data_IF_010800868148
#
_entry.id   IF_010800868148
#
_cell.length_a   1.000
_cell.length_b   1.000
_cell.length_c   1.000
_cell.angle_alpha   90.00
_cell.angle_beta   90.00
_cell.angle_gamma   90.00
#
_symmetry.space_group_name_H-M   'P 1'
#
loop_
_entity.id
_entity.type
_entity.pdbx_description
1 polymer ?
#
# COMPACT_ATOMS: atom_id res chain seq x y z
N UNK A 1 -16.11 -16.26 2.38
CA UNK A 1 -15.50 -16.89 2.64
C UNK A 1 -15.05 -16.74 4.20
N UNK A 2 -15.46 -17.56 5.62
CA UNK A 2 -15.26 -17.31 6.77
C UNK A 2 -13.98 -17.69 7.00
N UNK A 3 -13.18 -17.01 7.28
CA UNK A 3 -11.87 -17.36 7.79
C UNK A 3 -12.08 -18.04 9.34
N UNK A 4 -11.75 -19.26 10.00
CA UNK A 4 -12.35 -19.33 10.87
C UNK A 4 -10.50 -19.14 12.11
N UNK A 5 -11.18 -18.56 12.57
CA UNK A 5 -10.07 -17.95 13.73
C UNK A 5 -10.19 -18.91 15.09
N UNK A 6 -8.86 -19.60 15.22
CA UNK A 6 -8.77 -20.46 16.20
C UNK A 6 -8.57 -19.75 17.51
N UNK A 7 -9.59 -19.98 18.57
CA UNK A 7 -9.93 -19.52 19.69
C UNK A 7 -8.79 -19.73 20.66
N UNK A 8 -7.95 -19.28 21.28
CA UNK A 8 -6.83 -19.34 22.54
C UNK A 8 -7.78 -19.86 23.62
N UNK A 9 -7.39 -21.16 23.92
CA UNK A 9 -8.09 -21.87 25.23
C UNK A 9 -7.48 -21.25 27.04
N UNK A 10 -8.45 -20.64 27.34
CA UNK A 10 -7.92 -20.08 28.59
C UNK A 10 -7.94 -21.96 29.46
N UNK A 11 -6.59 -21.31 30.10
CA UNK A 11 -6.49 -22.53 31.10
C UNK A 11 -6.27 -21.65 32.62
N UNK A 12 -7.44 -22.04 33.17
CA UNK A 12 -7.05 -21.57 34.64
C UNK A 12 -7.24 -22.60 35.84
N UNK A 13 -6.19 -23.19 36.43
CA UNK A 13 -6.00 -23.17 37.48
C UNK A 13 -5.00 -23.10 38.49
N UNK A 14 -5.13 -22.30 40.10
CA UNK A 14 -4.39 -22.31 40.88
C UNK A 14 -4.50 -23.27 42.32
N UNK A 15 -3.48 -23.87 42.95
CA UNK A 15 -3.55 -23.72 44.09
C UNK A 15 -2.38 -23.11 44.89
N UNK A 16 -3.20 -22.57 45.88
CA UNK A 16 -3.00 -22.33 47.43
C UNK A 16 -1.57 -23.40 48.09
N UNK A 17 -0.42 -22.35 48.58
CA UNK A 17 -0.58 -22.75 50.29
C UNK A 17 0.46 -21.24 50.51
N UNK A 18 0.12 -21.36 51.78
CA UNK A 18 1.19 -20.06 52.65
C UNK A 18 2.28 -20.35 53.29
N UNK A 19 3.07 -19.46 53.47
CA UNK A 19 4.33 -19.61 54.10
C UNK A 19 4.25 -18.18 54.93
N UNK A 20 4.34 -18.23 56.79
CA UNK A 20 4.78 -17.33 57.22
C UNK A 20 6.54 -16.93 56.88
N UNK A 21 7.05 -15.77 57.60
CA UNK A 21 8.43 -15.17 57.54
C UNK A 21 8.38 -13.92 57.72
N UNK A 22 7.78 -13.11 59.08
CA UNK A 22 9.14 -12.55 59.89
C UNK A 22 10.20 -12.47 59.28
N UNK A 23 10.35 -10.58 60.08
CA UNK A 23 11.48 -10.09 60.77
C UNK A 23 12.78 -9.71 59.47
N UNK A 24 13.13 -8.63 59.45
CA UNK A 24 14.52 -8.03 59.51
C UNK A 24 14.10 -6.41 59.27
N UNK A 25 14.43 -5.85 60.30
CA UNK A 25 14.97 -4.15 60.39
C UNK A 25 16.33 -4.25 59.78
N UNK A 26 16.81 -3.13 59.21
CA UNK A 26 17.87 -2.57 59.46
C UNK A 26 18.51 -1.20 58.96
N UNK A 27 18.78 -0.28 60.24
CA UNK A 27 18.83 1.60 60.19
C UNK A 27 20.19 1.52 59.59
N UNK A 28 20.14 3.39 59.09
CA UNK A 28 21.20 4.06 59.07
C UNK A 28 21.97 3.97 57.63
N UNK A 29 21.97 5.43 57.22
CA UNK A 29 22.45 6.76 57.86
C UNK A 29 22.86 7.79 57.02
N UNK A 30 22.04 8.99 57.47
CA UNK A 30 22.66 10.09 56.63
C UNK A 30 23.27 10.28 56.02
N UNK A 31 23.60 11.05 54.58
CA UNK A 31 24.47 12.66 54.38
C UNK A 31 23.84 13.31 53.82
N UNK A 32 23.31 14.49 54.33
CA UNK A 32 22.90 15.99 54.30
C UNK A 32 23.98 16.40 53.07
N UNK A 33 23.22 17.38 51.61
CA UNK A 33 24.02 18.26 51.53
C UNK A 33 23.00 19.36 51.38
N UNK A 34 23.66 20.82 51.48
CA UNK A 34 22.91 21.43 51.47
C UNK A 34 23.00 22.47 49.85
N UNK A 35 21.82 23.29 49.85
CA UNK A 35 21.90 24.11 48.72
C UNK A 35 22.97 25.35 48.46
N UNK A 36 23.86 25.75 47.36
CA UNK A 36 24.57 26.66 46.57
C UNK A 36 24.08 27.45 46.07
N UNK A 37 24.33 28.94 46.89
CA UNK A 37 23.79 30.27 46.66
C UNK A 37 24.31 30.62 45.37
N UNK A 38 23.70 31.42 44.49
CA UNK A 38 24.58 32.55 43.43
C UNK A 38 23.72 33.23 43.13
N UNK A 39 23.62 34.67 43.65
CA UNK A 39 23.33 35.77 43.01
C UNK A 39 24.02 36.33 41.45
N UNK A 40 23.17 36.70 40.86
CA UNK A 40 23.47 37.35 39.96
C UNK A 40 21.98 38.30 39.58
N UNK A 41 22.60 39.63 39.58
CA UNK A 41 21.61 40.81 39.59
C UNK A 41 20.92 41.84 38.72
N UNK A 42 19.84 42.27 38.04
CA UNK A 42 19.17 42.85 38.01
C UNK A 42 19.33 43.26 36.44
N UNK A 43 18.08 43.61 35.61
CA UNK A 43 17.98 44.70 35.12
C UNK A 43 16.22 44.50 34.56
N UNK A 44 15.74 46.15 35.68
CA UNK A 44 14.69 46.88 35.75
C UNK A 44 14.00 47.10 34.56
N UNK A 45 12.98 46.96 34.04
CA UNK A 45 11.77 47.80 33.17
C UNK A 45 10.44 47.37 33.03
N UNK A 46 9.84 48.19 34.37
CA UNK A 46 8.26 48.50 34.05
C UNK A 46 7.77 48.48 33.03
N UNK A 47 6.75 48.36 32.40
CA UNK A 47 5.66 48.77 31.80
C UNK A 47 4.13 48.18 31.87
N UNK A 48 3.44 48.41 33.12
CA UNK A 48 1.91 47.89 33.06
C UNK A 48 1.19 49.16 32.15
N UNK A 49 0.04 48.62 31.32
CA UNK A 49 -0.78 48.93 31.13
C UNK A 49 -2.13 48.20 31.17
N UNK A 50 -2.91 48.66 31.32
CA UNK A 50 -4.45 48.31 31.99
C UNK A 50 -5.49 48.40 30.61
N UNK A 51 -6.44 46.92 31.06
CA UNK A 51 -7.72 47.60 30.98
C UNK A 51 -8.38 47.41 29.06
N UNK A 52 -9.43 46.99 30.03
CA UNK A 52 -10.70 47.01 28.72
C UNK A 52 -10.91 46.25 27.58
N UNK A 53 -11.91 45.13 28.20
CA UNK A 53 -13.14 44.53 27.39
C UNK A 53 -13.55 45.09 26.13
N UNK A 54 -14.03 43.83 25.89
CA UNK A 54 -14.82 44.19 24.10
C UNK A 54 -15.76 42.83 24.51
N UNK A 55 -16.88 43.74 24.74
CA UNK A 55 -18.94 43.08 24.76
C UNK A 55 -18.78 43.52 23.09
N UNK A 56 -19.78 42.89 22.77
CA UNK A 56 -20.96 43.50 21.85
C UNK A 56 -20.69 44.45 20.92
N UNK A 57 -20.93 44.43 19.50
CA UNK A 57 -21.70 44.20 18.43
C UNK A 57 -22.13 43.81 17.37
N UNK A 58 -23.72 43.36 17.30
CA UNK A 58 -24.68 42.77 16.05
C UNK A 58 -24.94 44.22 16.00
N UNK A 59 -25.27 44.18 14.84
CA UNK A 59 -26.66 44.65 14.08
C UNK A 59 -25.86 45.85 12.68
N UNK A 60 -27.45 45.58 11.85
CA UNK A 60 -27.42 46.48 10.45
C UNK A 60 -26.43 46.24 9.42
N UNK A 61 -26.89 45.47 8.18
CA UNK A 61 -27.83 46.12 7.24
C UNK A 61 -27.39 47.42 6.42
N UNK A 62 -28.02 46.92 4.90
CA UNK A 62 -28.02 47.62 3.76
C UNK A 62 -27.35 48.87 3.53
N UNK A 63 -27.08 49.11 2.38
CA UNK A 63 -27.41 49.75 1.03
C UNK A 63 -26.77 50.01 -0.05
N UNK A 64 -27.24 49.62 -1.05
CA UNK A 64 -27.13 50.26 -2.57
C UNK A 64 -25.88 51.26 -2.72
N UNK A 65 -25.38 51.84 -3.62
CA UNK A 65 -24.58 52.38 -3.99
C UNK A 65 -24.14 52.65 -5.26
N UNK A 66 -24.76 52.50 -6.31
CA UNK A 66 -25.00 52.96 -7.82
C UNK A 66 -24.35 54.29 -8.10
N UNK A 67 -23.23 54.67 -8.43
CA UNK A 67 -22.86 56.08 -9.09
C UNK A 67 -21.49 55.63 -10.38
N UNK A 68 -21.90 55.47 -11.55
CA UNK A 68 -21.15 56.17 -12.64
C UNK A 68 -19.85 56.82 -12.36
N UNK A 69 -18.98 56.25 -13.11
CA UNK A 69 -17.98 56.98 -13.78
C UNK A 69 -17.39 56.61 -15.59
N UNK A 70 -18.15 57.19 -16.37
CA UNK A 70 -17.69 56.70 -17.75
C UNK A 70 -16.05 57.78 -17.95
N UNK A 71 -15.54 57.10 -18.29
CA UNK A 71 -14.51 57.74 -19.29
C UNK A 71 -14.02 57.04 -20.05
N UNK A 72 -13.48 56.90 -21.13
CA UNK A 72 -13.31 56.29 -22.46
C UNK A 72 -11.63 56.53 -22.36
N UNK A 73 -11.01 54.69 -22.73
CA UNK A 73 -10.10 55.06 -24.07
C UNK A 73 -9.46 53.58 -24.24
N UNK A 74 -10.08 53.42 -25.48
CA UNK A 74 -9.79 52.56 -26.65
C UNK A 74 -8.75 51.79 -26.12
N UNK A 75 -8.67 50.25 -25.89
CA UNK A 75 -7.47 49.17 -26.27
C UNK A 75 -8.57 47.93 -26.72
N UNK A 76 -9.23 48.35 -27.80
CA UNK A 76 -9.69 47.04 -28.87
C UNK A 76 -8.57 45.96 -29.30
N UNK A 77 -7.78 45.00 -28.44
CA UNK A 77 -7.18 43.91 -29.02
C UNK A 77 -8.00 42.29 -28.75
N UNK A 78 -9.18 42.25 -29.66
CA UNK A 78 -9.20 41.04 -30.23
C UNK A 78 -8.89 39.56 -29.17
N UNK A 79 -10.53 39.53 -28.17
CA UNK A 79 -10.89 38.57 -27.41
C UNK A 79 -11.66 37.55 -28.38
N UNK A 80 -10.85 36.82 -29.56
CA UNK A 80 -12.04 36.32 -30.23
C UNK A 80 -11.36 34.63 -30.37
N UNK A 81 -10.71 33.77 -28.93
CA UNK A 81 -10.82 32.54 -28.77
C UNK A 81 -11.48 32.02 -29.23
N UNK A 82 -12.64 31.86 -30.30
CA UNK A 82 -12.52 30.41 -30.79
C UNK A 82 -13.54 29.47 -29.63
N UNK A 83 -14.72 29.64 -29.07
CA UNK A 83 -15.41 28.49 -28.82
C UNK A 83 -15.40 27.07 -29.47
N UNK A 84 -14.25 26.25 -30.15
CA UNK A 84 -14.39 24.99 -30.72
C UNK A 84 -15.38 24.00 -30.16
N UNK A 85 -16.55 24.19 -30.38
CA UNK A 85 -17.90 23.05 -30.18
C UNK A 85 -17.54 22.12 -30.51
N UNK A 86 -16.60 21.21 -30.73
CA UNK A 86 -16.51 19.92 -30.67
C UNK A 86 -17.73 19.07 -30.60
N UNK A 87 -18.47 19.28 -31.58
CA UNK A 87 -19.65 18.63 -31.55
C UNK A 87 -19.19 17.22 -31.98
N UNK A 88 -18.71 16.31 -31.75
CA UNK A 88 -18.37 14.66 -31.60
C UNK A 88 -19.30 14.32 -32.31
N UNK A 89 -19.44 13.76 -33.66
CA UNK A 89 -20.60 13.37 -34.11
C UNK A 89 -20.80 12.54 -32.70
N UNK A 90 -22.15 12.42 -32.92
CA UNK A 90 -22.85 11.18 -31.94
C UNK A 90 -23.46 9.94 -33.04
N UNK A 91 -23.25 9.93 -34.63
CA UNK A 91 -23.89 9.38 -34.99
C UNK A 91 -22.98 8.05 -35.26
N UNK A 92 -22.18 7.69 -35.13
CA UNK A 92 -20.98 6.56 -35.20
C UNK A 92 -21.05 5.88 -34.06
N UNK A 93 -22.16 5.59 -32.78
CA UNK A 93 -21.85 4.78 -31.87
C UNK A 93 -22.78 3.25 -32.58
N UNK A 94 -21.99 2.21 -32.49
CA UNK A 94 -22.84 0.78 -33.20
C UNK A 94 -23.97 0.97 -32.40
N UNK A 95 -25.07 0.92 -32.80
CA UNK A 95 -26.40 1.08 -32.28
C UNK A 95 -27.06 -0.41 -31.75
N UNK A 96 -25.77 -1.70 -31.50
CA UNK A 96 -26.23 -2.62 -31.19
C UNK A 96 -25.46 -2.92 -29.59
N UNK A 97 -25.26 -2.24 -28.96
CA UNK A 97 -24.51 -2.67 -27.74
C UNK A 97 -25.45 -1.58 -26.50
N UNK A 98 -26.02 -0.74 -26.90
CA UNK A 98 -27.22 -0.44 -25.88
C UNK A 98 -28.27 -1.10 -24.50
N UNK A 99 -28.90 -2.24 -25.33
CA UNK A 99 -29.60 -3.14 -25.01
C UNK A 99 -28.75 -3.96 -23.95
N UNK A 100 -27.52 -4.69 -23.78
CA UNK A 100 -26.70 -5.38 -23.18
C UNK A 100 -26.83 -4.02 -21.98
N UNK A 101 -26.75 -2.81 -21.98
CA UNK A 101 -25.97 -2.04 -21.02
C UNK A 101 -27.16 -1.93 -19.68
N UNK A 102 -28.41 -1.86 -19.86
CA UNK A 102 -29.18 -1.77 -19.10
C UNK A 102 -29.44 -3.36 -17.98
N UNK A 103 -29.95 -4.23 -18.38
CA UNK A 103 -29.44 -5.62 -17.96
C UNK A 103 -28.28 -5.73 -16.84
N UNK A 104 -27.21 -5.31 -17.49
CA UNK A 104 -25.48 -5.42 -17.04
C UNK A 104 -25.61 -4.06 -15.99
N UNK A 105 -26.11 -3.23 -15.81
CA UNK A 105 -25.85 -2.13 -15.41
C UNK A 105 -26.75 -2.23 -13.53
N UNK A 106 -28.04 -3.11 -13.93
CA UNK A 106 -28.90 -3.58 -12.92
C UNK A 106 -28.13 -4.19 -12.03
N UNK A 107 -27.83 -5.56 -12.59
CA UNK A 107 -26.71 -6.73 -12.15
C UNK A 107 -25.54 -5.70 -11.49
N UNK A 108 -25.49 -4.75 -11.84
CA UNK A 108 -24.28 -4.18 -11.28
C UNK A 108 -24.32 -3.16 -10.18
N UNK A 109 -25.29 -2.87 -10.41
CA UNK A 109 -26.44 -2.51 -9.36
C UNK A 109 -26.80 -3.32 -7.76
N UNK A 110 -27.38 -4.29 -8.03
CA UNK A 110 -27.45 -5.09 -7.31
C UNK A 110 -26.15 -5.82 -6.48
N UNK A 111 -25.21 -5.98 -7.18
CA UNK A 111 -23.85 -6.80 -6.69
C UNK A 111 -23.23 -5.69 -6.29
N UNK A 112 -23.74 -4.16 -6.60
CA UNK A 112 -22.88 -3.09 -5.69
C UNK A 112 -23.73 -3.26 -4.35
N UNK A 113 -24.51 -3.23 -4.20
CA UNK A 113 -25.44 -3.03 -3.22
C UNK A 113 -25.30 -4.30 -1.96
N UNK A 114 -25.15 -5.65 -2.83
CA UNK A 114 -24.38 -6.61 -1.48
C UNK A 114 -22.97 -6.21 -1.46
N UNK A 115 -22.46 -5.75 -2.41
CA UNK A 115 -20.88 -5.55 -1.24
C UNK A 115 -21.15 -4.42 -0.65
N UNK A 116 -21.82 -3.75 -0.32
CA UNK A 116 -22.16 -2.41 0.07
C UNK A 116 -22.15 -2.92 1.93
N UNK A 117 -23.52 -3.98 1.38
CA UNK A 117 -24.05 -4.53 2.92
C UNK A 117 -22.96 -5.08 3.19
N UNK A 118 -22.33 -6.25 2.50
CA UNK A 118 -20.79 -7.26 3.01
C UNK A 118 -19.83 -6.23 3.39
N UNK A 119 -19.53 -5.24 3.15
CA UNK A 119 -19.07 -4.26 3.59
C UNK A 119 -18.97 -3.68 4.72
N UNK A 120 -20.42 -3.00 5.05
CA UNK A 120 -20.95 -2.99 6.10
C UNK A 120 -21.21 -3.80 7.35
N UNK A 121 -21.50 -5.49 7.20
CA UNK A 121 -21.13 -6.25 7.94
C UNK A 121 -19.82 -6.42 8.22
N UNK A 122 -18.97 -6.06 7.73
CA UNK A 122 -17.57 -6.60 8.27
C UNK A 122 -16.99 -5.31 8.56
N UNK A 123 -16.95 -4.56 8.25
CA UNK A 123 -16.83 -2.95 9.08
C UNK A 123 -17.41 -3.01 10.37
N UNK A 124 -18.58 -3.64 10.81
CA UNK A 124 -19.38 -3.96 12.44
C UNK A 124 -18.45 -4.77 13.13
N UNK A 125 -18.02 -5.97 12.42
CA UNK A 125 -17.54 -7.16 13.10
C UNK A 125 -16.10 -6.74 13.51
N UNK A 126 -15.40 -6.33 12.47
CA UNK A 126 -14.04 -6.46 12.12
C UNK A 126 -13.39 -4.97 12.51
N UNK A 127 -13.79 -4.43 12.89
CA UNK A 127 -13.24 -2.33 12.93
C UNK A 127 -12.26 -2.97 13.94
N UNK A 128 -10.89 -2.46 13.97
CA UNK A 128 -10.60 -2.14 15.25
C UNK A 128 -10.75 -0.95 16.12
N UNK A 129 -11.16 -0.55 17.27
CA UNK A 129 -12.07 0.24 18.24
C UNK A 129 -10.13 1.36 18.95
N UNK A 130 -9.65 1.99 18.00
CA UNK A 130 -9.12 2.84 17.84
C UNK A 130 -9.18 4.03 18.28
N UNK A 131 -8.96 4.26 19.60
CA UNK A 131 -9.74 5.56 20.39
C UNK A 131 -7.76 6.68 20.37
N UNK A 132 -7.01 5.88 20.80
CA UNK A 132 -6.02 6.58 20.92
C UNK A 132 -4.82 6.15 19.98
N UNK A 133 -3.46 7.19 20.65
CA UNK A 133 -2.18 7.17 19.67
C UNK A 133 -1.50 6.14 20.54
N UNK A 134 -1.70 5.69 21.61
CA UNK A 134 -1.29 4.94 22.50
C UNK A 134 -1.62 2.93 21.61
N UNK A 135 -3.03 3.29 20.92
CA UNK A 135 -3.67 1.48 20.34
C UNK A 135 -3.24 1.64 19.31
N UNK A 136 -2.45 3.02 18.46
CA UNK A 136 -1.83 2.86 17.05
C UNK A 136 -0.57 2.27 17.16
N UNK A 137 0.14 3.24 18.84
CA UNK A 137 1.79 2.25 19.25
C UNK A 137 1.66 0.74 19.19
N UNK A 138 0.65 0.00 19.68
CA UNK A 138 0.54 -1.34 20.23
C UNK A 138 0.08 -1.85 18.95
N UNK A 139 -0.46 -1.70 17.68
CA UNK A 139 -1.27 -2.04 16.53
C UNK A 139 0.17 -2.04 15.71
N UNK A 140 1.16 -0.89 15.61
CA UNK A 140 2.20 -0.49 14.32
C UNK A 140 3.36 -1.15 14.52
N UNK A 141 3.81 -1.14 13.70
CA UNK A 141 5.39 -1.76 13.68
C UNK A 141 6.36 -0.84 13.98
N UNK A 142 6.65 -1.19 15.86
CA UNK A 142 8.22 -0.50 15.61
C UNK A 142 9.46 -1.70 15.71
N UNK A 143 10.51 -1.33 15.40
CA UNK A 143 11.54 -2.19 15.57
C UNK A 143 11.97 -2.44 17.06
N UNK A 144 11.59 -3.94 17.36
CA UNK A 144 11.51 -4.71 18.29
C UNK A 144 13.27 -4.03 18.82
N UNK A 145 13.39 -4.00 20.22
CA UNK A 145 14.41 -3.46 21.30
C UNK A 145 15.03 -5.31 21.36
N UNK A 146 16.43 -4.95 20.15
CA UNK A 146 17.48 -6.12 20.23
C UNK A 146 18.86 -5.97 20.04
N UNK A 147 19.39 -6.95 20.04
CA UNK A 147 21.21 -6.72 20.42
C UNK A 147 21.61 -5.47 19.24
N UNK A 148 20.90 -5.75 18.11
CA UNK A 148 21.17 -4.66 16.81
C UNK A 148 20.31 -3.25 16.98
N UNK A 149 19.69 -3.46 17.78
CA UNK A 149 18.60 -1.57 17.73
C UNK A 149 18.36 -1.84 19.36
N UNK A 150 19.41 -1.08 19.85
CA UNK A 150 19.25 -0.95 21.71
C UNK A 150 18.28 0.27 21.84
N UNK A 151 17.91 0.33 22.95
CA UNK A 151 17.06 1.50 23.32
C UNK A 151 17.95 2.79 23.56
N UNK A 152 19.27 2.99 23.43
CA UNK A 152 20.22 4.03 23.16
C UNK A 152 19.77 4.48 21.71
N UNK A 153 19.75 3.27 20.38
CA UNK A 153 19.71 3.59 18.92
C UNK A 153 18.42 4.46 19.25
N UNK A 154 17.54 3.99 19.47
CA UNK A 154 15.67 4.41 19.73
C UNK A 154 16.02 5.87 20.12
N UNK A 155 16.37 6.36 21.36
CA UNK A 155 16.45 7.53 21.80
C UNK A 155 17.33 8.46 21.26
N UNK A 156 18.95 7.90 20.11
CA UNK A 156 19.57 8.92 19.25
C UNK A 156 18.29 9.14 18.31
N UNK A 157 17.58 7.78 17.56
CA UNK A 157 16.61 8.38 16.65
C UNK A 157 15.67 9.56 16.81
N UNK A 158 15.23 9.19 17.93
CA UNK A 158 14.39 10.99 19.07
C UNK A 158 15.24 11.51 18.99
N UNK A 159 15.79 11.78 19.19
CA UNK A 159 16.65 13.10 19.16
C UNK A 159 17.22 13.81 17.76
N UNK A 160 17.96 12.75 16.62
CA UNK A 160 17.90 13.15 15.29
C UNK A 160 16.75 13.52 14.97
N UNK A 161 15.59 13.03 15.18
CA UNK A 161 14.09 13.43 14.37
C UNK A 161 14.12 14.67 15.48
N UNK A 162 14.19 15.14 16.75
CA UNK A 162 13.94 16.27 17.68
C UNK A 162 14.55 17.23 16.82
N UNK A 163 15.50 17.16 16.58
CA UNK A 163 16.56 18.35 15.95
C UNK A 163 16.33 18.78 14.37
N UNK A 164 15.71 17.43 13.43
CA UNK A 164 15.34 17.89 11.86
C UNK A 164 14.68 18.80 12.00
N UNK A 165 15.33 19.90 10.77
CA UNK A 165 14.48 21.05 10.55
C UNK A 165 13.02 20.77 10.05
N UNK A 166 13.38 19.78 9.41
CA UNK A 166 11.92 18.85 8.80
C UNK A 166 10.37 19.09 9.36
N UNK A 167 10.87 18.34 10.73
CA UNK A 167 9.58 18.25 11.62
C UNK A 167 9.02 19.54 11.96
N UNK A 168 9.64 20.90 12.32
CA UNK A 168 8.83 22.09 12.03
C UNK A 168 7.97 22.80 10.95
N UNK A 169 8.44 22.48 9.85
CA UNK A 169 7.57 22.76 8.71
C UNK A 169 6.83 22.37 8.40
N UNK A 170 6.09 20.88 8.87
CA UNK A 170 5.08 20.24 8.57
C UNK A 170 3.73 19.19 9.27
N UNK A 171 3.35 19.55 9.93
CA UNK A 171 2.05 20.15 10.65
C UNK A 171 0.82 20.47 9.91
N UNK A 172 1.35 21.57 8.83
CA UNK A 172 0.14 21.99 8.45
C UNK A 172 -0.67 20.75 7.21
N UNK A 173 -0.91 19.73 8.32
CA UNK A 173 -1.54 18.62 7.87
C UNK A 173 -3.29 19.23 7.90
N UNK A 174 -3.34 20.22 8.41
CA UNK A 174 -5.06 20.96 8.53
C UNK A 174 -5.55 20.82 7.21
N UNK A 175 -4.44 21.27 6.19
CA UNK A 175 -5.00 22.01 4.92
C UNK A 175 -5.25 20.49 3.84
N UNK A 176 -4.49 18.78 4.32
CA UNK A 176 -4.73 17.92 3.59
C UNK A 176 -5.77 16.81 3.97
N UNK A 177 -6.99 16.88 3.61
CA UNK A 177 -7.93 16.05 4.33
C UNK A 177 -7.96 15.21 3.65
N UNK A 178 -7.64 14.92 2.47
CA UNK A 178 -7.11 13.51 1.35
C UNK A 178 -6.23 12.49 2.36
N UNK A 179 -4.81 12.72 3.07
CA UNK A 179 -3.94 12.44 4.13
C UNK A 179 -4.66 11.85 5.58
N UNK A 180 -5.06 12.72 5.93
CA UNK A 180 -6.07 12.63 6.78
C UNK A 180 -7.04 11.25 6.86
N UNK A 181 -8.05 10.62 5.60
CA UNK A 181 -8.76 9.76 5.13
C UNK A 181 -8.03 8.93 5.13
N UNK A 182 -6.68 9.02 4.32
CA UNK A 182 -5.95 7.59 4.55
C UNK A 182 -5.65 7.34 5.52
N UNK A 183 -4.98 8.01 6.31
CA UNK A 183 -4.63 7.03 7.92
C UNK A 183 -5.35 6.47 8.26
N UNK A 184 -7.23 6.85 8.59
CA UNK A 184 -8.33 6.49 9.20
C UNK A 184 -8.25 5.21 8.10
N UNK A 185 -8.24 5.21 7.09
CA UNK A 185 -8.44 4.07 6.15
C UNK A 185 -7.65 3.00 6.21
N UNK A 186 -6.08 3.68 6.65
CA UNK A 186 -5.24 2.28 6.85
C UNK A 186 -5.02 1.64 8.02
N UNK A 187 -5.36 2.19 8.90
CA UNK A 187 -5.37 2.05 10.80
C UNK A 187 -6.77 1.15 10.55
N UNK A 188 -8.14 1.41 10.36
CA UNK A 188 -8.91 0.74 10.01
C UNK A 188 -9.14 -0.67 9.33
N UNK A 189 -8.45 -0.48 8.43
CA UNK A 189 -8.97 -1.82 7.80
C UNK A 189 -7.59 -2.97 7.53
N UNK A 190 -5.61 -1.77 7.64
CA UNK A 190 -4.88 -2.66 7.46
C UNK A 190 -4.29 -2.81 9.31
N UNK A 191 -4.78 -1.63 10.06
CA UNK A 191 -3.93 -1.84 11.11
C UNK A 191 -2.38 -1.44 10.98
N UNK A 192 -2.14 -0.52 9.99
CA UNK A 192 -1.24 0.07 9.79
C UNK A 192 -1.21 1.72 9.32
N UNK A 193 0.28 1.82 9.51
CA UNK A 193 0.31 3.75 8.86
C UNK A 193 0.16 3.23 7.87
N UNK A 194 0.35 4.69 6.78
CA UNK A 194 0.35 4.62 5.46
C UNK A 194 1.99 4.99 4.97
N UNK A 195 2.41 4.81 5.66
CA UNK A 195 3.96 5.10 5.83
C UNK A 195 4.46 3.80 5.99
N UNK A 196 4.27 2.85 6.43
CA UNK A 196 4.39 1.62 6.26
C UNK A 196 4.11 0.64 5.16
N UNK A 197 2.96 1.19 4.31
CA UNK A 197 3.06 0.83 2.80
C UNK A 197 3.99 1.11 1.76
N UNK A 198 4.58 2.17 1.89
CA UNK A 198 5.52 3.23 1.47
C UNK A 198 6.50 3.09 2.12
N UNK A 199 7.14 2.00 2.69
CA UNK A 199 8.13 2.03 3.27
C UNK A 199 9.41 0.99 2.51
N UNK A 200 10.64 1.61 3.26
CA UNK A 200 11.58 0.57 2.97
C UNK A 200 11.54 -0.88 2.69
N UNK A 201 11.06 -1.47 3.59
CA UNK A 201 10.91 -2.85 3.79
C UNK A 201 9.68 -3.16 2.60
N UNK A 202 9.36 -3.18 1.78
CA UNK A 202 8.29 -2.80 1.05
C UNK A 202 9.34 -2.41 -0.45
N UNK A 203 10.67 -2.00 -0.52
CA UNK A 203 11.32 -1.51 -1.30
C UNK A 203 10.37 0.03 -1.85
N UNK A 204 9.45 0.43 -1.12
CA UNK A 204 8.85 1.62 -2.01
C UNK A 204 8.68 2.81 -1.13
N UNK A 205 8.94 3.93 -1.90
CA UNK A 205 9.00 5.22 -1.47
C UNK A 205 8.50 6.24 -1.68
N UNK A 206 7.70 7.07 -1.25
CA UNK A 206 6.82 8.27 -1.85
C UNK A 206 8.07 9.21 -2.88
N UNK A 207 7.81 9.65 -4.48
CA UNK A 207 8.57 10.50 -5.12
C UNK A 207 7.85 11.62 -4.75
N UNK A 208 8.80 12.75 -3.62
CA UNK A 208 8.45 13.95 -3.53
C UNK A 208 8.96 14.86 -5.07
N UNK A 209 10.21 14.79 -5.74
CA UNK A 209 10.68 15.09 -6.94
C UNK A 209 9.53 15.10 -7.70
N UNK A 210 8.71 14.23 -8.02
CA UNK A 210 8.04 14.06 -9.49
C UNK A 210 6.63 14.59 -9.02
N UNK A 211 6.42 14.57 -7.83
CA UNK A 211 4.87 15.07 -7.11
C UNK A 211 4.85 16.72 -6.98
N UNK A 212 6.07 17.07 -6.98
CA UNK A 212 6.09 17.97 -7.09
C UNK A 212 6.03 19.01 -5.73
N UNK A 213 6.45 18.02 -4.60
CA UNK A 213 6.51 18.63 -2.96
C UNK A 213 7.62 18.53 -2.76
N UNK A 214 8.08 20.11 -2.06
CA UNK A 214 9.37 20.69 -1.87
C UNK A 214 9.40 19.98 0.22
N UNK A 215 7.99 20.04 0.56
CA UNK A 215 7.99 19.17 1.93
C UNK A 215 7.20 18.31 1.74
N UNK A 216 8.51 17.00 2.47
CA UNK A 216 8.16 15.57 2.51
C UNK A 216 6.39 15.82 2.93
N UNK A 217 5.57 15.88 2.57
CA UNK A 217 4.50 15.62 2.52
C UNK A 217 3.62 15.19 1.18
N UNK A 218 2.67 14.17 1.39
CA UNK A 218 1.91 13.43 -0.04
C UNK A 218 0.86 14.74 -0.46
N UNK A 219 0.86 14.67 -1.59
CA UNK A 219 -0.33 15.32 -2.01
C UNK A 219 -1.16 14.67 -1.54
N UNK A 220 -2.38 15.54 -1.97
CA UNK A 220 -3.84 15.24 -1.57
C UNK A 220 -4.42 14.46 -2.51
N UNK A 221 -4.43 14.35 -3.71
CA UNK A 221 -4.39 13.93 -5.03
C UNK A 221 -3.99 12.19 -4.70
N UNK A 222 -2.70 12.12 -4.44
CA UNK A 222 -2.34 11.10 -4.31
C UNK A 222 -2.34 9.84 -2.96
N UNK A 223 -3.11 10.64 -2.10
CA UNK A 223 -3.88 10.05 -0.74
C UNK A 223 -4.70 9.53 -1.19
N UNK A 224 -5.89 10.34 -1.72
CA UNK A 224 -6.95 10.02 -2.51
C UNK A 224 -6.98 8.44 -3.27
N UNK A 225 -5.49 8.95 -4.20
CA UNK A 225 -5.65 7.31 -5.08
C UNK A 225 -5.09 6.53 -4.30
N UNK A 226 -4.43 6.37 -3.36
CA UNK A 226 -3.82 5.13 -2.46
C UNK A 226 -5.37 4.73 -1.53
N UNK A 227 -5.45 5.97 -1.18
CA UNK A 227 -7.13 5.56 -0.55
C UNK A 227 -7.95 4.56 -1.63
N UNK A 228 -8.01 4.69 -2.86
CA UNK A 228 -9.37 3.88 -3.35
C UNK A 228 -8.46 2.58 -3.55
N UNK A 229 -7.13 2.09 -3.71
CA UNK A 229 -6.51 0.60 -4.25
C UNK A 229 -6.47 0.50 -2.78
N UNK A 230 -6.58 0.51 -1.83
CA UNK A 230 -6.68 -0.49 -0.32
C UNK A 230 -7.77 -0.88 0.09
N UNK A 231 -8.45 -0.54 -0.51
CA UNK A 231 -9.64 -1.50 -0.86
C UNK A 231 -9.96 -2.68 -2.06
N UNK A 232 -9.58 -2.69 -2.70
CA UNK A 232 -9.60 -3.13 -3.76
C UNK A 232 -9.93 -5.06 -3.78
N UNK A 233 -10.75 -5.63 -3.84
CA UNK A 233 -10.44 -6.71 -3.10
C UNK A 233 -9.62 -8.40 -3.75
N UNK A 234 -8.86 -7.38 -4.59
CA UNK A 234 -8.13 -8.12 -5.37
C UNK A 234 -6.63 -8.06 -3.97
N UNK A 235 -6.65 -7.30 -3.36
CA UNK A 235 -5.79 -7.44 -2.58
C UNK A 235 -6.07 -7.87 -0.89
N UNK A 236 -7.21 -8.37 -0.88
CA UNK A 236 -7.84 -9.09 0.44
C UNK A 236 -7.23 -8.67 1.57
N UNK A 237 -6.98 -7.03 1.48
CA UNK A 237 -6.08 -6.45 3.22
C UNK A 237 -4.59 -7.15 3.78
N UNK A 238 -4.03 -7.32 2.33
CA UNK A 238 -2.68 -7.65 2.18
C UNK A 238 -2.08 -6.66 1.70
N UNK A 239 -1.29 -5.81 2.80
CA UNK A 239 -0.53 -5.14 2.33
C UNK A 239 1.05 -5.35 1.65
N UNK A 240 1.06 -6.52 1.24
CA UNK A 240 2.19 -7.14 0.57
C UNK A 240 2.12 -7.35 -0.82
N UNK A 241 0.86 -7.15 -0.99
CA UNK A 241 -0.05 -7.86 -2.10
C UNK A 241 0.17 -6.80 -2.69
N UNK A 242 -1.08 -5.21 -2.42
CA UNK A 242 -0.84 -4.37 -2.87
C UNK A 242 0.70 -3.04 -3.10
N UNK A 243 1.39 -3.94 -2.17
CA UNK A 243 3.09 -3.24 -1.97
C UNK A 243 3.37 -3.85 -3.95
N UNK A 244 3.32 -4.98 -4.43
CA UNK A 244 3.81 -6.23 -4.68
C UNK A 244 3.25 -5.75 -6.39
N UNK A 245 2.10 -4.94 -6.48
CA UNK A 245 1.38 -4.27 -7.63
C UNK A 245 2.10 -3.23 -7.67
N UNK A 246 2.43 -2.41 -6.71
CA UNK A 246 2.86 -0.79 -6.86
C UNK A 246 4.40 -1.05 -7.37
N UNK A 247 4.92 -2.08 -6.95
CA UNK A 247 6.19 -2.53 -7.57
C UNK A 247 6.20 -2.53 -8.72
N UNK A 248 5.13 -3.62 -9.04
CA UNK A 248 5.34 -4.10 -10.74
C UNK A 248 5.11 -2.76 -12.21
N UNK A 249 4.03 -1.96 -11.31
CA UNK A 249 3.70 -0.94 -12.19
C UNK A 249 4.61 0.08 -12.26
N UNK A 250 5.86 0.15 -11.27
CA UNK A 250 6.98 1.33 -11.08
C UNK A 250 7.50 0.62 -12.13
N UNK A 251 8.82 -0.79 -11.72
CA UNK A 251 9.44 -1.20 -12.50
C UNK A 251 9.19 -1.63 -14.33
N UNK A 252 7.85 -1.39 -14.57
CA UNK A 252 7.28 -1.81 -15.91
C UNK A 252 7.42 -0.46 -16.76
N UNK A 253 7.19 0.77 -15.70
CA UNK A 253 6.69 2.32 -16.26
C UNK A 253 8.42 2.67 -16.09
N UNK A 254 9.32 2.14 -15.82
CA UNK A 254 10.79 2.63 -15.28
C UNK A 254 11.54 2.23 -16.57
N UNK A 255 11.09 1.07 -17.17
CA UNK A 255 12.09 -0.21 -17.81
C UNK A 255 13.25 -0.58 -16.85
N UNK A 256 12.52 -0.61 -15.24
CA UNK A 256 13.95 -1.13 -14.33
C UNK A 256 14.27 -2.62 -14.50
N UNK A 257 15.32 -3.29 -14.82
CA UNK A 257 15.57 -4.29 -15.19
C UNK A 257 17.12 -5.28 -13.60
N UNK A 258 17.18 -4.61 -12.13
CA UNK A 258 17.35 -5.20 -11.93
C UNK A 258 16.28 -6.18 -10.84
N UNK A 259 17.19 -7.25 -10.40
CA UNK A 259 16.37 -8.76 -9.66
C UNK A 259 15.46 -7.98 -9.13
N UNK A 260 14.27 -8.54 -8.98
CA UNK A 260 13.00 -8.08 -8.62
C UNK A 260 12.80 -8.78 -6.78
N UNK A 261 12.96 -8.16 -5.52
CA UNK A 261 12.75 -8.44 -4.62
C UNK A 261 11.64 -7.88 -4.06
N UNK A 262 10.47 -8.48 -4.64
CA UNK A 262 8.65 -8.70 -3.91
C UNK A 262 9.37 -9.30 -2.15
N UNK A 263 8.34 -8.70 -1.15
CA UNK A 263 7.61 -9.60 -0.27
C UNK A 263 6.21 -10.13 -0.48
N UNK A 264 6.48 -11.54 -0.75
CA UNK A 264 5.05 -12.07 -1.19
C UNK A 264 4.19 -12.50 -0.15
N UNK A 265 3.24 -12.67 -0.31
CA UNK A 265 2.56 -13.30 0.90
C UNK A 265 2.64 -14.15 1.21
N UNK A 266 2.60 -15.22 2.15
CA UNK A 266 2.96 -16.19 2.42
C UNK A 266 1.51 -17.65 1.89
N UNK A 267 0.55 -17.19 2.04
CA UNK A 267 -0.56 -17.71 1.30
C UNK A 267 -0.46 -18.36 -0.15
N UNK A 268 0.83 -17.35 -0.55
CA UNK A 268 1.43 -17.56 -1.95
C UNK A 268 2.65 -18.85 -1.95
N UNK A 269 1.78 -19.92 -1.81
CA UNK A 269 3.04 -20.99 -2.17
C UNK A 269 3.77 -21.17 -3.02
N UNK A 270 4.88 -21.74 -3.17
CA UNK A 270 5.78 -21.78 -4.16
C UNK A 270 5.50 -21.83 -6.22
N UNK A 271 4.26 -22.65 -5.47
CA UNK A 271 3.73 -23.10 -7.50
C UNK A 271 3.11 -21.97 -7.48
N UNK A 272 3.08 -20.93 -6.66
CA UNK A 272 2.09 -19.38 -7.02
C UNK A 272 2.92 -18.62 -8.47
N UNK A 273 1.63 -17.80 -9.35
CA UNK A 273 2.46 -17.03 -10.25
C UNK A 273 3.68 -16.11 -9.94
N UNK A 274 3.52 -15.70 -8.51
CA UNK A 274 4.25 -14.55 -8.22
C UNK A 274 5.40 -15.17 -7.65
N UNK A 275 5.81 -16.35 -7.06
CA UNK A 275 7.14 -16.92 -7.08
C UNK A 275 7.91 -17.44 -7.59
N UNK A 276 7.30 -18.00 -8.82
CA UNK A 276 8.17 -18.26 -10.13
C UNK A 276 8.39 -17.02 -10.71
N UNK A 277 7.99 -16.18 -10.89
CA UNK A 277 7.91 -14.33 -11.62
C UNK A 277 8.87 -14.08 -10.84
N UNK A 278 9.44 -13.52 -9.22
CA UNK A 278 10.31 -13.07 -8.78
C UNK A 278 11.71 -14.57 -8.73
N UNK A 279 11.16 -15.56 -9.01
CA UNK A 279 12.40 -16.54 -9.26
C UNK A 279 13.52 -16.62 -10.74
N UNK A 280 12.45 -16.18 -11.38
CA UNK A 280 12.95 -15.97 -12.49
C UNK A 280 13.30 -14.56 -12.50
N UNK A 281 12.52 -13.80 -12.20
CA UNK A 281 13.62 -12.36 -12.00
C UNK A 281 15.34 -12.49 -11.70
N UNK A 282 15.30 -13.13 -10.37
CA UNK A 282 16.32 -13.24 -9.55
C UNK A 282 17.63 -14.56 -11.02
N UNK A 283 16.71 -15.65 -11.21
CA UNK A 283 17.83 -16.36 -12.03
C UNK A 283 18.18 -15.43 -13.42
N UNK A 284 17.52 -14.56 -13.93
CA UNK A 284 17.95 -14.18 -15.49
C UNK A 284 17.81 -12.29 -15.14
N UNK A 285 19.33 -11.64 -14.21
CA UNK A 285 19.16 -10.07 -14.28
C UNK A 285 19.93 -9.53 -15.54
N UNK A 286 19.02 -8.29 -15.54
CA UNK A 286 18.95 -7.93 -16.81
C UNK A 286 17.96 -7.64 -17.51
N UNK A 287 16.51 -8.65 -17.60
CA UNK A 287 15.59 -9.02 -18.31
C UNK A 287 14.75 -7.92 -17.77
N UNK A 288 13.84 -7.52 -18.62
CA UNK A 288 12.60 -6.96 -18.58
C UNK A 288 11.45 -7.54 -17.60
N UNK A 289 11.17 -7.41 -16.39
CA UNK A 289 10.15 -8.60 -15.91
C UNK A 289 8.98 -8.64 -16.64
N UNK A 290 8.62 -7.66 -17.55
CA UNK A 290 7.20 -7.71 -18.41
C UNK A 290 7.35 -9.14 -19.79
N UNK A 291 9.16 -9.70 -19.76
CA UNK A 291 9.64 -10.33 -20.83
C UNK A 291 9.21 -11.75 -20.17
N UNK A 292 9.98 -11.85 -18.57
CA UNK A 292 9.69 -12.79 -17.84
C UNK A 292 8.21 -13.63 -17.66
N UNK A 293 7.94 -12.57 -16.99
CA UNK A 293 6.20 -12.85 -17.12
C UNK A 293 5.37 -13.27 -18.18
N UNK A 294 5.56 -13.12 -19.57
CA UNK A 294 4.85 -13.57 -20.96
C UNK A 294 5.75 -14.84 -21.29
N UNK A 295 6.99 -15.17 -20.81
CA UNK A 295 7.53 -16.54 -20.99
C UNK A 295 6.74 -17.31 -19.92
N UNK A 296 6.73 -17.17 -18.45
CA UNK A 296 5.89 -18.01 -17.63
C UNK A 296 4.73 -17.71 -18.09
N UNK A 297 3.64 -17.34 -18.56
CA UNK A 297 2.28 -17.13 -18.84
C UNK A 297 2.43 -18.00 -19.76
N UNK A 298 3.12 -18.58 -20.85
CA UNK A 298 3.13 -19.00 -22.65
C UNK A 298 3.55 -20.73 -21.70
N UNK A 299 4.29 -20.74 -20.49
CA UNK A 299 4.47 -21.86 -20.00
C UNK A 299 3.18 -22.85 -19.24
N UNK A 300 2.31 -21.34 -19.02
CA UNK A 300 0.97 -21.68 -18.34
C UNK A 300 0.19 -22.49 -19.31
N UNK A 301 0.20 -21.97 -20.36
CA UNK A 301 -1.17 -22.55 -21.36
C UNK A 301 -1.49 -23.31 -21.26
N UNK A 302 -3.07 -23.64 -21.07
CA UNK A 302 -4.00 -24.89 -20.49
C UNK A 302 -4.63 -24.96 -19.32
N UNK A 303 -3.98 -24.15 -18.23
CA UNK A 303 -4.15 -23.96 -17.02
C UNK A 303 -5.14 -22.48 -16.93
N UNK A 304 -5.97 -22.70 -15.63
CA UNK A 304 -6.61 -21.54 -15.56
C UNK A 304 -6.09 -20.63 -15.43
N UNK A 305 -5.82 -19.20 -15.79
CA UNK A 305 -5.04 -18.49 -16.17
C UNK A 305 -4.94 -17.60 -14.58
N UNK A 306 -3.72 -17.25 -13.74
CA UNK A 306 -3.63 -16.16 -12.63
C UNK A 306 -4.34 -14.54 -12.76
N UNK A 307 -5.02 -14.93 -11.54
CA UNK A 307 -4.99 -13.41 -12.03
C UNK A 307 -4.15 -11.92 -11.57
N UNK A 308 -3.40 -12.43 -11.09
CA UNK A 308 -1.96 -11.55 -11.01
C UNK A 308 -1.40 -11.11 -12.45
N UNK A 309 -1.19 -12.41 -13.26
CA UNK A 309 -1.07 -12.57 -14.75
C UNK A 309 -1.71 -11.56 -15.37
N UNK A 310 -3.14 -11.57 -15.18
CA UNK A 310 -4.62 -10.74 -16.11
C UNK A 310 -4.09 -9.32 -15.53
N UNK A 311 -3.82 -9.18 -14.03
CA UNK A 311 -3.27 -7.73 -13.81
C UNK A 311 -2.07 -7.34 -14.37
N UNK A 312 -1.30 -7.85 -14.16
CA UNK A 312 0.34 -6.92 -15.02
C UNK A 312 0.17 -7.07 -16.33
N UNK A 313 -0.62 -7.98 -17.35
CA UNK A 313 -1.05 -7.87 -18.63
C UNK A 313 -1.39 -6.75 -18.82
N UNK A 314 -2.77 -6.35 -17.74
CA UNK A 314 -3.42 -4.85 -18.31
C UNK A 314 -2.67 -3.85 -17.97
N UNK A 315 -1.74 -3.86 -16.75
CA UNK A 315 -0.87 -2.85 -16.12
C UNK A 315 0.61 -2.71 -18.07
N UNK A 316 0.94 -3.72 -17.95
CA UNK A 316 1.88 -3.83 -19.67
C UNK A 316 1.24 -3.06 -20.67
N UNK A 317 -0.38 -3.24 -20.38
CA UNK A 317 -1.36 -2.34 -21.67
C UNK A 317 -0.94 -1.23 -22.10
N UNK A 318 -1.86 -0.79 -20.66
CA UNK A 318 -1.71 0.97 -20.04
C UNK A 318 -0.33 1.13 -20.10
N UNK A 319 0.52 0.81 -19.29
CA UNK A 319 1.96 1.21 -19.43
C UNK A 319 3.04 1.81 -20.95
N UNK A 320 2.20 1.30 -22.33
CA UNK A 320 2.88 1.10 -23.53
C UNK A 320 2.51 2.49 -23.77
N UNK A 321 2.22 3.56 -23.45
CA UNK A 321 2.47 4.80 -23.68
C UNK A 321 3.53 5.94 -23.60
N UNK A 322 3.98 5.88 -24.76
CA UNK A 322 5.52 6.73 -24.72
C UNK A 322 5.89 7.59 -24.17
N UNK A 323 4.65 8.56 -23.62
CA UNK A 323 4.97 9.83 -22.95
C UNK A 323 5.23 9.07 -21.38
N UNK A 324 5.57 8.38 -20.91
CA UNK A 324 5.29 7.78 -19.40
C UNK A 324 6.42 7.12 -18.79
N UNK A 325 7.80 7.62 -19.40
CA UNK A 325 8.83 7.03 -19.11
C UNK A 325 9.04 7.57 -17.60
N UNK A 326 9.57 6.84 -16.54
CA UNK A 326 9.67 7.20 -15.03
C UNK A 326 11.44 7.13 -15.13
N UNK A 327 12.76 7.73 -15.59
CA UNK A 327 13.76 7.92 -14.65
C UNK A 327 13.86 7.17 -13.60
N UNK A 328 13.97 5.69 -13.00
CA UNK A 328 14.69 5.60 -12.23
C UNK A 328 16.19 5.21 -11.93
N UNK A 329 16.53 5.74 -10.96
CA UNK A 329 18.27 6.02 -10.52
C UNK A 329 18.74 4.90 -10.27
N UNK A 330 19.28 4.24 -10.58
CA UNK A 330 19.77 2.36 -10.42
C UNK A 330 20.61 2.31 -9.13
N UNK A 331 20.90 3.42 -8.69
CA UNK A 331 21.79 3.24 -7.26
C UNK A 331 20.24 3.24 -5.95
N UNK A 332 19.01 3.89 -6.48
CA UNK A 332 18.35 3.89 -5.27
C UNK A 332 17.93 2.39 -4.79
N UNK A 333 17.88 1.79 -4.15
CA UNK A 333 17.19 0.72 -3.80
C UNK A 333 16.02 0.31 -3.61
N UNK A 334 14.76 1.53 -3.84
CA UNK A 334 13.62 1.64 -3.35
C UNK A 334 12.96 2.36 -4.88
N UNK A 335 11.51 2.10 -4.85
CA UNK A 335 10.59 2.49 -5.90
C UNK A 335 9.99 3.43 -6.07
N UNK A 336 10.43 4.35 -6.41
CA UNK A 336 9.50 5.86 -5.96
C UNK A 336 8.48 5.74 -6.65
N UNK A 337 7.30 5.87 -5.83
CA UNK A 337 5.79 5.82 -6.49
C UNK A 337 5.33 7.33 -6.72
N UNK A 338 4.68 7.57 -7.67
CA UNK A 338 3.94 8.75 -8.40
C UNK A 338 2.62 8.25 -8.13
N UNK A 339 1.77 9.45 -8.10
CA UNK A 339 0.45 9.09 -8.51
C UNK A 339 -0.18 8.83 -9.69
N UNK A 340 0.79 8.89 -10.58
CA UNK A 340 0.26 7.87 -12.07
C UNK A 340 0.52 6.47 -12.20
N UNK A 341 1.52 6.40 -11.09
CA UNK A 341 1.26 4.54 -10.87
C UNK A 341 0.03 4.01 -10.56
N UNK A 342 -0.01 4.93 -9.19
CA UNK A 342 -1.25 4.24 -9.06
C UNK A 342 -2.59 4.62 -9.65
N UNK A 343 -2.43 5.96 -10.49
CA UNK A 343 -4.18 5.84 -11.39
C UNK A 343 -3.70 4.55 -12.76
N UNK A 344 -2.75 4.20 -13.05
CA UNK A 344 -2.54 3.03 -13.80
C UNK A 344 -3.20 1.65 -13.00
N UNK A 345 -2.64 1.51 -11.85
CA UNK A 345 -3.03 0.21 -11.22
C UNK A 345 -4.62 0.33 -11.13
N UNK A 346 -5.21 1.36 -10.77
CA UNK A 346 -6.68 1.64 -10.18
C UNK A 346 -7.43 1.30 -11.88
N UNK A 347 -6.64 1.68 -13.08
CA UNK A 347 -6.98 1.44 -14.53
C UNK A 347 -7.23 0.33 -14.90
N UNK A 348 -5.68 -0.46 -14.64
CA UNK A 348 -5.60 -1.81 -14.98
C UNK A 348 -6.55 -2.70 -14.11
N UNK A 349 -7.00 -2.24 -12.73
CA UNK A 349 -7.50 -3.11 -11.73
C UNK A 349 -8.86 -3.59 -12.62
N UNK A 350 -9.53 -2.00 -12.63
CA UNK A 350 -10.61 -2.13 -13.09
C UNK A 350 -10.91 -2.87 -14.39
N UNK A 351 -10.39 -2.66 -15.35
CA UNK A 351 -9.90 -3.65 -16.92
C UNK A 351 -9.60 -5.25 -16.45
N UNK A 352 -9.04 -5.80 -15.39
CA UNK A 352 -9.13 -6.59 -15.45
C UNK A 352 -10.82 -7.59 -15.40
N UNK A 353 -11.07 -8.16 -16.63
CA UNK A 353 -12.32 -9.14 -16.73
C UNK A 353 -11.91 -10.59 -17.13
N UNK A 354 -12.80 -11.39 -16.51
CA UNK A 354 -13.00 -12.93 -16.53
C UNK A 354 -14.36 -13.19 -17.78
N UNK A 355 -14.15 -14.00 -18.65
CA UNK A 355 -15.15 -14.22 -19.65
C UNK A 355 -15.85 -12.73 -20.18
N UNK A 356 -15.31 -11.85 -20.42
CA UNK A 356 -15.91 -10.52 -21.17
C UNK A 356 -16.46 -9.65 -19.58
N UNK A 357 -16.84 -10.35 -18.26
CA UNK A 357 -17.66 -9.50 -17.03
C UNK A 357 -16.03 -9.15 -16.31
N UNK A 358 -16.05 -7.66 -16.33
CA UNK A 358 -15.07 -7.13 -15.00
C UNK A 358 -15.38 -8.48 -13.61
N UNK A 359 -13.73 -8.58 -13.01
CA UNK A 359 -13.71 -9.63 -12.02
C UNK A 359 -13.98 -8.98 -10.61
N UNK A 360 -13.93 -7.75 -10.41
CA UNK A 360 -13.77 -6.78 -9.45
C UNK A 360 -14.97 -5.77 -9.74
N UNK A 361 -15.15 -5.22 -8.67
CA UNK A 361 -16.13 -3.65 -8.90
C UNK A 361 -15.23 -2.78 -8.99
N UNK A 362 -15.06 -1.33 -9.68
CA UNK A 362 -14.52 -0.12 -9.82
C UNK A 362 -13.75 0.34 -8.41
N UNK A 363 -12.76 0.38 -8.24
CA UNK A 363 -11.78 0.66 -6.96
C UNK A 363 -12.54 1.63 -6.72
N UNK A 364 -13.12 3.02 -7.33
CA UNK A 364 -13.91 4.25 -7.22
C UNK A 364 -14.83 4.14 -6.15
N UNK A 365 -16.04 3.03 -6.72
CA UNK A 365 -16.88 2.29 -6.16
C UNK A 365 -17.01 1.71 -4.91
N UNK A 366 -16.03 1.14 -4.69
CA UNK A 366 -15.48 0.31 -3.22
C UNK A 366 -15.13 1.42 -2.70
N UNK A 367 -14.21 1.93 -3.24
CA UNK A 367 -13.59 3.14 -2.10
C UNK A 367 -14.98 4.14 -1.44
N UNK A 368 -15.64 4.73 -2.16
CA UNK A 368 -16.85 5.19 -1.84
C UNK A 368 -18.34 4.81 -0.96
N UNK A 369 -17.95 3.45 -1.13
CA UNK A 369 -18.62 3.03 -0.59
C UNK A 369 -18.00 2.81 1.47
N UNK A 370 -16.88 2.34 1.37
CA UNK A 370 -16.46 2.69 2.57
C UNK A 370 -16.07 3.96 3.09
N UNK A 371 -16.12 4.42 2.14
CA UNK A 371 -15.85 6.66 3.01
C UNK A 371 -16.62 6.38 3.22
N UNK A 372 -18.37 6.05 2.86
CA UNK A 372 -19.61 6.61 3.47
C UNK A 372 -19.50 5.22 4.78
N UNK A 373 -18.99 4.57 4.88
CA UNK A 373 -19.32 4.01 6.55
C UNK A 373 -18.08 4.55 7.55
N UNK A 374 -17.21 4.91 6.94
CA UNK A 374 -16.71 5.76 8.02
C UNK A 374 -17.28 6.99 8.99
N UNK A 375 -17.21 6.82 10.17
CA UNK A 375 -17.78 7.63 10.58
C UNK A 375 -16.86 8.82 10.97
N UNK A 376 -17.21 10.34 10.96
CA UNK A 376 -16.49 11.30 11.30
C UNK A 376 -15.80 11.15 12.53
N UNK A 377 -16.10 9.94 13.90
CA UNK A 377 -15.33 10.21 14.84
C UNK A 377 -14.44 9.09 14.86
N UNK A 378 -13.75 8.73 13.65
CA UNK A 378 -13.28 7.50 13.21
C UNK A 378 -11.30 7.87 13.50
N UNK A 379 -11.03 7.29 14.45
CA UNK A 379 -9.37 8.08 14.89
C UNK A 379 -8.24 7.81 13.77
N UNK A 380 -7.86 8.40 13.69
CA UNK A 380 -7.87 9.76 14.18
C UNK A 380 -8.86 11.06 13.70
N UNK A 381 -8.98 11.68 14.44
CA UNK A 381 -9.11 13.14 14.59
C UNK A 381 -8.68 13.95 14.25
N UNK A 382 -9.01 15.42 14.38
CA UNK A 382 -8.02 16.52 13.33
C UNK A 382 -6.75 16.77 14.08
N UNK A 383 -7.53 17.15 15.32
CA UNK A 383 -6.74 17.21 16.62
C UNK A 383 -5.40 16.14 16.95
N UNK A 384 -5.83 14.72 16.52
CA UNK A 384 -4.48 14.13 17.10
C UNK A 384 -4.13 13.61 16.00
N UNK A 385 -4.35 13.40 14.83
CA UNK A 385 -3.56 13.94 13.71
C UNK A 385 -1.98 14.06 13.54
N UNK A 386 -1.57 15.37 14.43
CA UNK A 386 -0.31 15.56 14.33
C UNK A 386 0.28 15.19 15.09
N UNK A 387 0.24 14.44 15.89
CA UNK A 387 1.17 13.44 16.90
C UNK A 387 1.34 12.52 16.32
N UNK A 388 0.13 11.59 15.64
CA UNK A 388 0.14 10.46 15.20
C UNK A 388 1.28 10.26 13.73
N UNK A 389 0.74 11.43 13.12
CA UNK A 389 1.82 11.72 11.87
C UNK A 389 3.79 12.26 12.48
N UNK A 390 3.84 12.69 13.62
CA UNK A 390 4.60 12.77 13.89
C UNK A 390 5.55 11.09 14.45
N UNK A 391 4.73 10.58 15.31
CA UNK A 391 4.91 9.16 15.14
C UNK A 391 5.30 8.04 14.18
N UNK A 392 4.71 8.56 13.03
CA UNK A 392 4.71 7.46 12.11
C UNK A 392 6.10 8.31 11.09
N UNK A 393 6.28 9.57 11.02
CA UNK A 393 7.70 9.39 10.48
C UNK A 393 8.72 9.44 11.51
N UNK A 394 8.26 9.54 12.39
CA UNK A 394 9.56 8.91 13.59
C UNK A 394 9.94 7.26 13.63
N UNK A 395 9.04 6.65 13.14
CA UNK A 395 8.98 5.18 13.22
C UNK A 395 9.76 4.68 11.85
N UNK A 396 9.37 5.48 10.54
CA UNK A 396 9.92 5.63 9.16
C UNK A 396 11.84 5.54 9.81
N UNK A 397 11.75 6.90 10.33
CA UNK A 397 13.30 7.24 10.79
C UNK A 397 14.35 6.11 11.03
N UNK A 398 13.42 5.20 12.25
CA UNK A 398 14.22 4.05 12.80
C UNK A 398 14.02 3.32 11.79
N UNK A 399 13.21 2.86 10.97
CA UNK A 399 13.57 1.75 9.75
C UNK A 399 14.47 2.27 9.62
N UNK A 400 14.85 3.71 9.16
CA UNK A 400 15.92 3.82 7.97
C UNK A 400 17.35 3.04 8.69
N UNK A 401 17.59 4.01 9.75
CA UNK A 401 18.61 3.76 10.66
C UNK A 401 19.00 2.62 10.99
N UNK A 402 18.14 1.91 11.31
CA UNK A 402 17.95 0.10 11.33
C UNK A 402 18.40 -0.42 9.92
N UNK A 403 18.30 -0.16 8.91
CA UNK A 403 18.56 -1.04 7.74
C UNK A 403 19.98 -0.40 7.25
N UNK A 404 20.47 0.86 7.65
CA UNK A 404 21.68 1.13 7.27
C UNK A 404 22.54 0.39 8.33
N UNK A 405 22.30 0.41 9.40
CA UNK A 405 23.00 0.11 10.11
C UNK A 405 23.55 -1.81 9.88
N UNK A 406 22.12 -2.84 9.71
CA UNK A 406 22.43 -3.81 9.03
C UNK A 406 23.23 -3.99 7.64
N UNK A 407 23.20 -2.99 6.91
CA UNK A 407 23.69 -3.11 5.74
C UNK A 407 25.49 -2.59 5.95
N UNK A 408 26.10 -1.73 6.60
CA UNK A 408 26.84 -1.28 7.14
C UNK A 408 27.71 -2.53 8.04
N UNK A 409 27.13 -3.11 8.78
CA UNK A 409 28.07 -4.28 9.50
C UNK A 409 28.92 -5.09 8.63
N UNK A 410 29.81 -5.39 8.42
CA UNK A 410 31.07 -5.59 7.33
C UNK A 410 30.68 -7.26 8.06
N UNK A 411 30.45 -7.83 7.10
CA UNK A 411 30.16 -9.63 7.22
C UNK A 411 31.36 -9.75 7.85
N UNK A 412 31.23 -10.19 9.68
CA UNK A 412 32.21 -10.67 10.49
C UNK A 412 33.27 -11.15 9.99
N UNK A 413 34.29 -11.13 9.91
CA UNK A 413 35.22 -12.05 9.27
C UNK A 413 35.22 -13.43 9.62
N UNK A 414 34.81 -14.05 8.93
CA UNK A 414 34.41 -15.68 8.73
C UNK A 414 35.66 -15.81 9.02
N UNK A 415 35.79 -16.57 10.78
CA UNK A 415 37.16 -17.20 10.94
C UNK A 415 37.87 -17.80 10.07
N UNK A 416 39.07 -17.48 9.63
CA UNK A 416 39.77 -18.11 8.88
C UNK A 416 39.55 -19.91 8.78
N UNK A 417 38.70 -19.75 8.01
CA UNK A 417 37.88 -21.60 8.65
C UNK A 417 39.62 -22.93 8.32
N UNK A 418 39.53 -23.26 9.57
CA UNK A 418 40.83 -24.44 9.70
C UNK A 418 40.72 -25.10 8.56
N UNK A 419 41.13 -25.06 7.38
CA UNK A 419 41.42 -25.88 6.16
C UNK A 419 42.31 -27.06 6.72
N UNK A 420 41.70 -28.24 7.07
CA UNK A 420 42.56 -29.19 7.44
C UNK A 420 41.40 -30.42 7.60
N UNK A 421 41.73 -31.19 6.26
CA UNK A 421 40.85 -32.48 5.92
C UNK A 421 39.72 -32.88 5.87
N UNK A 422 39.14 -32.14 4.90
CA UNK A 422 37.86 -32.58 4.80
C UNK A 422 37.93 -32.54 2.71
N UNK A 423 38.56 -32.16 2.18
CA UNK A 423 38.64 -32.51 0.40
C UNK A 423 38.86 -33.10 -0.36
N UNK A 424 38.80 -34.60 0.23
CA UNK A 424 39.20 -35.52 -0.63
C UNK A 424 38.22 -36.54 -0.84
N UNK A 425 36.81 -36.23 -0.55
CA UNK A 425 35.32 -37.25 -0.28
C UNK A 425 34.52 -36.62 -1.31
N UNK A 426 34.44 -35.30 -1.87
CA UNK A 426 33.18 -34.59 -2.68
C UNK A 426 33.48 -34.65 -4.20
N UNK A 427 35.18 -35.11 -4.75
CA UNK A 427 34.94 -35.22 -5.91
C UNK A 427 34.49 -36.08 -7.10
N UNK A 428 34.12 -37.51 -5.99
CA UNK A 428 34.16 -38.70 -6.53
C UNK A 428 33.03 -38.51 -7.09
N UNK A 429 31.55 -37.54 -6.41
CA UNK A 429 30.40 -37.73 -6.73
C UNK A 429 29.37 -37.25 -7.88
N UNK A 430 30.31 -36.52 -8.37
CA UNK A 430 29.90 -35.15 -9.93
C UNK A 430 30.02 -35.75 -10.75
N UNK A 431 30.96 -36.74 -10.64
CA UNK A 431 31.99 -37.31 -12.41
C UNK A 431 30.68 -38.40 -12.69
N UNK A 432 29.54 -38.65 -12.02
CA UNK A 432 28.92 -40.21 -12.48
C UNK A 432 27.73 -39.69 -12.36
N UNK A 433 27.11 -38.68 -12.29
CA UNK A 433 26.05 -37.90 -12.62
C UNK A 433 25.58 -37.39 -14.11
N UNK A 434 26.56 -37.28 -14.81
CA UNK A 434 26.91 -36.73 -16.06
C UNK A 434 26.77 -37.72 -17.25
N UNK A 435 26.93 -39.37 -16.48
CA UNK A 435 27.08 -40.41 -17.94
C UNK A 435 25.34 -40.95 -18.36
N UNK A 436 24.54 -40.79 -17.88
CA UNK A 436 22.99 -41.21 -17.40
C UNK A 436 22.28 -40.15 -18.33
N UNK A 437 22.48 -39.31 -18.69
CA UNK A 437 21.59 -38.69 -19.77
C UNK A 437 21.81 -39.01 -21.55
N UNK A 438 22.60 -39.75 -22.38
CA UNK A 438 22.58 -39.68 -23.36
C UNK A 438 22.22 -40.90 -23.67
N UNK A 439 20.89 -41.32 -23.87
CA UNK A 439 20.11 -42.44 -24.48
C UNK A 439 18.56 -41.66 -25.17
N UNK A 440 18.96 -42.37 -26.16
CA UNK A 440 17.32 -42.46 -27.46
C UNK A 440 16.66 -41.19 -27.59
N UNK A 441 17.16 -40.64 -28.83
CA UNK A 441 16.01 -40.03 -29.46
C UNK A 441 16.03 -40.92 -30.73
N UNK A 442 15.14 -41.77 -30.36
CA UNK A 442 14.30 -42.50 -31.78
C UNK A 442 13.21 -41.71 -32.55
N UNK A 443 13.02 -41.45 -34.04
CA UNK A 443 12.19 -40.88 -34.34
C UNK A 443 10.60 -41.20 -34.63
N UNK A 444 9.36 -40.61 -33.75
CA UNK A 444 8.66 -41.17 -33.64
C UNK A 444 7.55 -40.92 -35.17
N UNK A 445 7.63 -41.74 -35.97
CA UNK A 445 6.33 -41.79 -37.32
C UNK A 445 5.25 -41.00 -36.62
N UNK A 446 4.60 -39.90 -37.48
CA UNK A 446 3.63 -39.46 -37.03
C UNK A 446 2.98 -40.29 -37.72
N UNK A 447 1.27 -40.74 -36.95
CA UNK A 447 0.15 -41.18 -37.31
C UNK A 447 -0.59 -40.12 -37.26
N UNK A 448 -1.48 -40.39 -38.88
CA UNK A 448 -2.18 -38.89 -39.04
C UNK A 448 -3.55 -39.50 -38.63
N UNK A 449 -4.33 -38.58 -38.01
CA UNK A 449 -5.94 -39.02 -37.58
C UNK A 449 -6.55 -39.16 -38.58
N UNK A 450 -7.38 -39.97 -39.04
CA UNK A 450 -8.57 -40.17 -40.11
C UNK A 450 -9.24 -38.67 -39.64
N UNK A 451 -10.20 -38.21 -40.80
CA UNK A 451 -11.01 -36.70 -40.53
C UNK A 451 -12.28 -37.53 -40.52
N UNK A 452 -13.20 -37.04 -39.16
CA UNK A 452 -14.76 -37.24 -39.39
C UNK A 452 -15.37 -37.07 -40.30
N UNK A 453 -16.39 -38.14 -41.00
CA UNK A 453 -16.94 -37.70 -42.38
C UNK A 453 -18.20 -36.90 -41.87
N UNK A 454 -19.00 -35.91 -42.45
CA UNK A 454 -20.15 -35.26 -41.39
C UNK A 454 -21.47 -35.77 -42.43
N UNK A 455 -22.35 -36.25 -41.58
CA UNK A 455 -23.92 -36.80 -41.73
C UNK A 455 -24.12 -37.43 -40.07
N UNK A 456 -24.85 -36.48 -39.72
CA UNK A 456 -26.32 -37.36 -39.19
C UNK A 456 -26.84 -36.31 -38.13
N UNK A 457 -28.44 -36.12 -38.35
CA UNK A 457 -29.40 -34.89 -37.98
C UNK A 457 -29.48 -35.71 -36.07
N UNK A 458 -29.89 -34.85 -35.70
CA UNK A 458 -30.21 -34.32 -34.44
C UNK A 458 -31.76 -35.58 -34.31
N UNK A 459 -31.77 -36.09 -32.94
CA UNK A 459 -32.74 -35.46 -32.23
C UNK A 459 -32.82 -34.53 -30.43
N UNK A 460 -33.38 -33.42 -30.23
CA UNK A 460 -33.71 -32.68 -29.44
C UNK A 460 -33.92 -33.68 -28.06
N UNK A 461 -33.42 -33.56 -27.03
CA UNK A 461 -33.80 -33.89 -25.58
C UNK A 461 -33.60 -32.20 -24.73
N UNK A 462 -34.81 -32.19 -24.27
CA UNK A 462 -35.45 -31.43 -23.21
C UNK A 462 -34.55 -31.88 -21.93
N UNK A 463 -33.56 -30.85 -21.41
CA UNK A 463 -33.13 -30.69 -20.11
C UNK A 463 -34.07 -29.84 -19.16
N UNK A 464 -34.74 -30.62 -18.55
CA UNK A 464 -35.45 -30.29 -17.34
C UNK A 464 -34.28 -29.27 -16.16
N UNK A 465 -34.83 -28.21 -15.94
CA UNK A 465 -33.91 -27.26 -14.89
C UNK A 465 -34.42 -28.14 -13.88
N UNK A 466 -33.25 -28.72 -12.48
CA UNK A 466 -33.67 -29.00 -11.36
C UNK A 466 -32.98 -28.02 -10.56
N UNK A 467 -33.73 -27.40 -9.89
CA UNK A 467 -33.47 -26.66 -9.16
C UNK A 467 -32.49 -26.36 -7.97
N UNK A 468 -31.49 -25.69 -7.53
CA UNK A 468 -30.60 -25.85 -6.58
C UNK A 468 -31.02 -24.52 -5.65
N UNK A 469 -31.61 -25.06 -5.01
CA UNK A 469 -31.73 -24.99 -3.72
C UNK A 469 -30.83 -25.65 -2.57
N UNK A 470 -30.08 -25.13 -1.44
CA UNK A 470 -29.82 -25.02 -0.59
C UNK A 470 -27.93 -25.32 -0.63
N UNK A 471 -27.61 -24.13 -0.39
CA UNK A 471 -26.23 -23.74 0.51
C UNK A 471 -26.31 -22.84 1.86
N UNK A 472 -26.46 -23.42 2.69
CA UNK A 472 -26.50 -22.47 4.04
C UNK A 472 -25.15 -22.11 4.41
#
# INVERSE_FOLDING_TARGET
>A
MPLKRTAAAKQSAVPNEPEDGTIAANNARAAESAPDDSDDEATDATTAVDAEDRKDSEAGDDAESAEDTEAADDVAINRATRRGRYTTSASDRPRGLTRMSNAFSRYWDDKNNEFRASVALWMTENRPVLETLDDVKKISRRIPISDKWTKGNQKQAERNWAKDGFRRNKLDTGSNGGLLTLYRLSLTFFGCLPEEILSPERSLEYDFAQNQTSRRIWVSQFCEQLSKLLFHPMFRQDLDRLATAVQYVVIVMSSDRRPWEARLPEDCGPSHFLHKLQSASQAAPGRKLASLRRQLSDAFQGKARSKWDMLFERIEALARNPYTVCHVDPTRKRYPVQKKHLDILESALDSVQCFGFPMFPPAAVSAATIKAKLSVKTYPGRKDFDALRDYAMLSEHEMELYSDRNQTEPASPVPPNTMSSQTKTLQTATLQAESLEAGSLAPRKRVIPPTPNPARSSPAKRLRLVGLSNLR
#
